data_IF_159046812604
#
_entry.id   IF_159046812604
#
_cell.length_a   1.000
_cell.length_b   1.000
_cell.length_c   1.000
_cell.angle_alpha   90.00
_cell.angle_beta   90.00
_cell.angle_gamma   90.00
#
_symmetry.space_group_name_H-M   'P 1'
#
loop_
_entity.id
_entity.type
_entity.pdbx_description
1 polymer ?
#
# COMPACT_ATOMS: atom_id res chain seq x y z
N UNK A 1 -54.21 6.68 -5.67
CA UNK A 1 -53.25 7.42 -5.94
C UNK A 1 -52.49 7.09 -5.32
N UNK A 2 -51.48 6.07 -5.21
CA UNK A 2 -50.26 5.47 -4.58
C UNK A 2 -49.42 6.24 -4.88
N UNK A 3 -48.71 6.90 -3.54
CA UNK A 3 -47.35 7.88 -3.59
C UNK A 3 -46.30 6.44 -3.77
N UNK A 4 -45.03 6.94 -4.38
CA UNK A 4 -43.90 6.23 -3.82
C UNK A 4 -43.75 6.68 -2.70
N UNK A 5 -44.01 5.74 -1.57
CA UNK A 5 -43.24 6.02 -0.37
C UNK A 5 -41.63 5.20 -0.59
N UNK A 6 -40.23 6.15 0.03
CA UNK A 6 -39.29 5.31 -0.32
C UNK A 6 -38.34 5.77 -1.47
N UNK A 7 -39.38 6.01 -2.59
CA UNK A 7 -38.29 6.85 -3.85
C UNK A 7 -37.82 7.60 -3.30
N UNK A 8 -36.27 8.22 -3.66
CA UNK A 8 -35.70 9.21 -3.76
C UNK A 8 -35.04 9.80 -4.51
N UNK A 9 -34.96 10.60 -5.04
CA UNK A 9 -34.50 11.70 -6.44
C UNK A 9 -33.36 12.71 -6.00
N UNK A 10 -31.93 12.68 -6.93
CA UNK A 10 -30.96 14.03 -6.10
C UNK A 10 -30.36 14.08 -7.63
N UNK A 11 -30.53 15.61 -8.10
CA UNK A 11 -29.82 16.02 -8.94
C UNK A 11 -28.61 16.47 -8.11
N UNK A 12 -27.23 16.50 -8.75
CA UNK A 12 -26.04 17.02 -8.79
C UNK A 12 -25.45 18.02 -9.75
N UNK A 13 -25.56 19.51 -9.62
CA UNK A 13 -25.41 20.04 -10.46
C UNK A 13 -23.71 20.73 -10.26
N UNK A 14 -23.13 20.79 -10.85
CA UNK A 14 -21.59 20.81 -10.70
C UNK A 14 -21.15 22.05 -11.72
N UNK A 15 -20.90 23.55 -10.87
CA UNK A 15 -20.45 24.56 -12.02
C UNK A 15 -19.27 24.31 -11.80
N UNK A 16 -18.16 24.78 -12.92
CA UNK A 16 -16.11 24.34 -12.37
C UNK A 16 -16.20 25.92 -12.53
N UNK A 17 -15.59 26.61 -11.01
CA UNK A 17 -15.13 27.90 -10.72
C UNK A 17 -14.06 28.35 -11.96
N UNK A 18 -12.95 27.22 -11.76
CA UNK A 18 -12.35 27.25 -12.75
C UNK A 18 -11.58 25.50 -13.85
N UNK A 19 -10.15 25.46 -14.21
CA UNK A 19 -9.80 24.41 -15.38
C UNK A 19 -10.19 22.82 -14.13
N UNK A 20 -11.00 22.01 -14.66
CA UNK A 20 -9.99 21.01 -13.67
C UNK A 20 -9.53 19.87 -14.63
N UNK A 21 -8.42 19.55 -14.69
CA UNK A 21 -7.54 18.66 -15.65
C UNK A 21 -8.30 17.43 -15.27
N UNK A 22 -8.95 16.42 -14.43
CA UNK A 22 -9.59 15.25 -14.56
C UNK A 22 -10.77 15.23 -13.66
N UNK A 23 -11.69 14.97 -13.32
CA UNK A 23 -12.56 14.84 -12.88
C UNK A 23 -13.57 13.57 -12.53
N UNK A 24 -13.28 13.06 -11.51
CA UNK A 24 -13.59 11.67 -11.32
C UNK A 24 -15.07 12.04 -10.25
N UNK A 25 -15.73 10.93 -10.31
CA UNK A 25 -17.19 11.24 -9.34
C UNK A 25 -17.39 9.74 -8.49
N UNK A 26 -17.74 9.68 -7.24
CA UNK A 26 -18.11 8.19 -6.77
C UNK A 26 -19.28 8.43 -5.99
N UNK A 27 -20.30 7.85 -6.61
CA UNK A 27 -21.66 7.92 -6.06
C UNK A 27 -21.68 6.43 -5.20
N UNK A 28 -21.68 6.62 -4.06
CA UNK A 28 -21.88 5.68 -2.81
C UNK A 28 -23.38 5.54 -3.00
N UNK A 29 -23.51 4.03 -3.01
CA UNK A 29 -24.82 3.25 -3.04
C UNK A 29 -25.19 3.78 -1.64
N UNK A 30 -26.42 3.72 -0.85
CA UNK A 30 -27.05 3.94 0.45
C UNK A 30 -27.10 2.22 0.77
N UNK A 31 -26.54 1.89 2.16
CA UNK A 31 -27.14 0.46 2.45
C UNK A 31 -28.78 0.28 2.53
N UNK A 32 -29.33 -0.94 2.20
CA UNK A 32 -30.77 -1.51 1.78
C UNK A 32 -31.38 -0.38 0.45
N UNK A 33 -30.81 0.32 0.53
CA UNK A 33 -31.23 0.77 -1.09
C UNK A 33 -31.49 -0.15 -2.45
N UNK A 34 -32.29 -0.25 -2.80
CA UNK A 34 -32.99 -0.90 -4.23
C UNK A 34 -33.22 0.08 -5.50
N UNK A 35 -33.12 -0.81 -6.68
CA UNK A 35 -33.06 -0.23 -7.41
C UNK A 35 -32.21 1.50 -8.31
N UNK A 36 -30.93 1.48 -7.60
CA UNK A 36 -30.34 2.72 -7.72
C UNK A 36 -30.14 2.75 -9.14
N UNK A 37 -30.29 4.33 -9.94
CA UNK A 37 -29.41 4.79 -11.30
C UNK A 37 -29.18 6.13 -11.20
N UNK A 38 -28.18 6.11 -12.19
CA UNK A 38 -27.28 7.10 -12.42
C UNK A 38 -27.86 7.34 -14.20
N UNK A 39 -27.80 8.87 -13.60
CA UNK A 39 -27.82 9.42 -15.75
C UNK A 39 -26.93 10.33 -15.39
N UNK A 40 -26.32 10.69 -15.93
CA UNK A 40 -25.44 9.67 -16.91
C UNK A 40 -24.93 8.46 -16.13
N UNK A 41 -24.81 7.44 -16.79
CA UNK A 41 -24.50 6.33 -16.82
C UNK A 41 -23.21 6.21 -15.96
N UNK A 42 -23.01 5.65 -14.88
CA UNK A 42 -21.25 5.16 -14.42
C UNK A 42 -20.56 4.62 -15.25
N UNK A 43 -19.23 4.51 -15.30
CA UNK A 43 -18.36 3.74 -15.91
C UNK A 43 -18.14 2.50 -15.71
N UNK A 44 -18.29 2.59 -14.18
CA UNK A 44 -17.67 1.25 -13.60
C UNK A 44 -18.62 0.94 -12.30
N UNK A 45 -18.77 0.56 -11.97
CA UNK A 45 -19.55 -0.67 -10.68
C UNK A 45 -18.36 -1.47 -10.12
N UNK A 46 -17.73 -0.34 -8.32
CA UNK A 46 -17.36 -1.61 -7.61
C UNK A 46 -17.83 -1.81 -5.58
N UNK A 47 -17.38 -2.17 -5.88
CA UNK A 47 -17.77 -2.81 -3.58
C UNK A 47 -16.13 -2.59 -3.31
N UNK A 48 -16.23 -1.62 -2.68
CA UNK A 48 -14.79 -1.06 -1.28
C UNK A 48 -14.90 -2.28 -0.34
N UNK A 49 -13.58 -1.94 0.46
CA UNK A 49 -13.49 -2.85 1.13
C UNK A 49 -14.26 -2.42 2.98
N UNK A 50 -15.05 -1.47 2.43
CA UNK A 50 -16.14 -1.47 3.59
C UNK A 50 -17.37 -1.89 3.62
N UNK A 51 -17.50 -2.66 2.40
CA UNK A 51 -19.01 -3.62 1.56
C UNK A 51 -19.91 -2.79 1.29
N UNK A 52 -19.97 -1.55 0.85
CA UNK A 52 -20.55 -0.55 0.26
C UNK A 52 -20.06 -0.39 -1.46
N UNK A 53 -21.19 -0.34 -2.41
CA UNK A 53 -21.18 -0.61 -3.75
C UNK A 53 -21.24 1.02 -4.39
N UNK A 54 -20.38 1.77 -4.91
CA UNK A 54 -19.73 2.63 -5.79
C UNK A 54 -19.78 2.68 -7.25
N UNK A 55 -20.67 3.72 -7.80
CA UNK A 55 -20.59 4.14 -9.25
C UNK A 55 -19.78 4.66 -9.37
N UNK A 56 -18.85 4.59 -10.10
CA UNK A 56 -17.65 5.59 -10.29
C UNK A 56 -17.91 6.06 -11.71
N UNK A 57 -17.94 7.50 -11.91
CA UNK A 57 -17.87 8.16 -13.13
C UNK A 57 -16.47 8.91 -13.22
N UNK A 58 -16.14 8.54 -14.44
CA UNK A 58 -14.94 9.42 -14.95
C UNK A 58 -14.99 10.38 -16.10
N UNK A 59 -15.15 12.07 -15.91
CA UNK A 59 -15.66 13.02 -17.03
C UNK A 59 -14.25 12.99 -18.04
N UNK A 60 -12.90 13.16 -17.04
CA UNK A 60 -12.33 13.80 -17.55
C UNK A 60 -11.90 15.38 -17.19
N UNK A 61 -11.63 16.26 -18.00
CA UNK A 61 -11.08 17.83 -18.40
C UNK A 61 -12.17 18.49 -18.12
N UNK A 62 -12.13 19.38 -17.21
CA UNK A 62 -13.81 20.30 -17.44
C UNK A 62 -13.42 22.12 -17.30
N UNK A 63 -13.86 22.79 -18.23
CA UNK A 63 -13.77 23.59 -18.78
C UNK A 63 -14.14 24.83 -17.29
N UNK A 64 -13.29 25.84 -17.22
CA UNK A 64 -14.20 27.05 -16.79
C UNK A 64 -15.36 27.31 -17.29
N UNK A 65 -16.41 27.46 -15.84
CA UNK A 65 -17.97 28.04 -16.40
C UNK A 65 -18.91 26.70 -16.82
N UNK A 66 -18.43 25.47 -17.39
CA UNK A 66 -19.06 24.37 -17.27
C UNK A 66 -20.23 23.97 -16.31
N UNK A 67 -20.72 23.61 -16.68
CA UNK A 67 -22.29 23.06 -15.87
C UNK A 67 -22.25 21.56 -15.74
N UNK A 68 -22.19 20.74 -15.49
CA UNK A 68 -22.35 19.50 -15.29
C UNK A 68 -23.34 18.62 -14.29
N UNK A 69 -23.99 17.51 -14.60
CA UNK A 69 -25.66 17.40 -14.13
C UNK A 69 -25.19 15.73 -14.34
N UNK A 70 -25.85 15.19 -12.44
CA UNK A 70 -25.94 13.52 -12.26
C UNK A 70 -27.10 13.94 -11.52
N UNK A 71 -27.76 12.61 -12.44
CA UNK A 71 -29.39 12.57 -11.66
C UNK A 71 -28.95 10.77 -11.47
N UNK A 72 -29.57 11.00 -9.65
CA UNK A 72 -29.49 9.74 -8.73
C UNK A 72 -31.02 9.13 -8.77
N UNK A 73 -31.66 8.27 -8.83
CA UNK A 73 -32.98 7.56 -8.10
C UNK A 73 -32.39 6.39 -7.46
N UNK A 74 -33.36 6.08 -6.63
CA UNK A 74 -33.22 4.63 -5.63
C UNK A 74 -34.35 4.83 -5.02
N UNK A 75 -34.95 3.34 -4.25
CA UNK A 75 -35.65 3.37 -3.23
C UNK A 75 -35.02 3.21 -2.02
N UNK A 76 -35.57 3.55 -0.89
CA UNK A 76 -34.61 3.39 0.11
C UNK A 76 -36.64 3.93 1.49
N UNK A 77 -36.87 2.58 2.35
CA UNK A 77 -38.08 2.29 2.76
C UNK A 77 -37.42 2.55 4.00
N UNK A 78 -36.48 2.23 4.66
CA UNK A 78 -35.61 2.62 5.99
C UNK A 78 -34.90 4.06 6.43
N UNK A 79 -34.43 4.26 7.48
CA UNK A 79 -34.09 6.11 7.97
C UNK A 79 -32.71 5.17 8.18
N UNK A 80 -31.99 4.20 8.10
CA UNK A 80 -30.72 3.80 8.41
C UNK A 80 -29.39 4.24 7.50
N UNK A 81 -28.66 5.22 8.29
CA UNK A 81 -28.03 6.02 7.46
C UNK A 81 -26.51 4.95 7.49
N UNK A 82 -25.81 5.66 6.32
CA UNK A 82 -24.39 4.22 6.02
C UNK A 82 -23.72 4.51 7.49
N UNK A 83 -23.38 5.66 8.43
CA UNK A 83 -22.61 5.52 9.23
C UNK A 83 -23.07 4.59 10.35
N UNK A 84 -24.11 3.70 10.18
CA UNK A 84 -24.52 3.19 11.26
C UNK A 84 -23.58 1.70 11.13
N UNK A 85 -23.27 1.60 9.85
CA UNK A 85 -22.73 0.17 9.30
C UNK A 85 -21.10 0.06 10.20
N UNK A 86 -20.50 1.32 10.06
CA UNK A 86 -19.31 1.70 10.57
C UNK A 86 -18.97 1.84 12.63
N UNK A 87 -20.37 2.05 13.36
CA UNK A 87 -20.53 1.96 14.24
C UNK A 87 -19.69 1.01 15.16
N UNK A 88 -18.19 0.87 15.62
CA UNK A 88 -17.74 -0.01 16.46
C UNK A 88 -18.15 -1.08 17.58
N UNK A 89 -18.03 -2.09 17.73
CA UNK A 89 -18.97 -2.99 18.89
C UNK A 89 -18.49 -2.28 20.25
N UNK A 90 -20.10 -1.65 20.86
CA UNK A 90 -19.53 -0.98 21.84
C UNK A 90 -18.80 -1.88 23.01
N UNK A 91 -17.41 -0.90 23.43
CA UNK A 91 -16.52 -1.22 24.56
C UNK A 91 -17.89 -2.14 25.47
N UNK A 92 -17.77 -3.30 25.60
CA UNK A 92 -18.55 -3.86 26.72
C UNK A 92 -18.65 -3.18 27.83
N UNK A 93 -19.95 -3.06 28.12
CA UNK A 93 -20.23 -2.62 29.81
C UNK A 93 -19.90 -3.24 30.40
N UNK A 94 -18.88 -3.01 31.58
CA UNK A 94 -18.24 -3.78 32.45
C UNK A 94 -19.42 -4.59 33.34
N UNK A 95 -19.47 -5.61 33.22
CA UNK A 95 -20.41 -6.54 33.80
C UNK A 95 -19.95 -6.41 35.25
N UNK A 96 -20.63 -6.21 35.78
CA UNK A 96 -19.92 -6.33 37.09
C UNK A 96 -19.58 -7.74 37.96
N UNK A 97 -18.58 -7.45 38.08
CA UNK A 97 -17.50 -9.02 38.63
C UNK A 97 -18.20 -10.18 39.27
N UNK A 98 -18.14 -11.17 38.33
CA UNK A 98 -18.69 -12.21 38.95
C UNK A 98 -17.29 -13.50 38.49
N UNK A 99 -16.67 -13.99 39.76
CA UNK A 99 -15.93 -14.54 39.12
C UNK A 99 -16.09 -15.85 38.68
N UNK A 100 -14.76 -16.82 37.89
CA UNK A 100 -14.76 -17.48 36.96
C UNK A 100 -15.37 -18.46 37.18
N UNK A 101 -15.77 -19.63 36.30
CA UNK A 101 -14.95 -20.75 35.92
C UNK A 101 -14.49 -20.63 34.69
N UNK A 102 -13.20 -21.43 35.24
CA UNK A 102 -12.34 -22.05 33.90
C UNK A 102 -12.11 -22.02 32.59
N UNK A 103 -11.92 -21.39 31.64
CA UNK A 103 -11.90 -21.53 29.92
C UNK A 103 -11.87 -23.20 29.44
N UNK A 104 -13.46 -23.51 28.82
CA UNK A 104 -13.09 -24.40 28.30
C UNK A 104 -13.12 -23.89 26.43
N UNK A 105 -11.94 -23.15 26.81
CA UNK A 105 -11.75 -22.40 24.75
C UNK A 105 -11.61 -24.22 24.32
N UNK A 106 -12.59 -24.41 23.73
CA UNK A 106 -12.24 -25.24 22.27
C UNK A 106 -12.04 -24.18 21.23
N UNK A 107 -10.53 -23.63 20.98
CA UNK A 107 -10.29 -22.75 19.89
C UNK A 107 -10.13 -23.77 18.89
N UNK A 108 -11.29 -23.91 18.23
CA UNK A 108 -11.67 -24.46 16.71
C UNK A 108 -10.49 -23.72 15.26
N UNK A 109 -9.64 -23.98 15.77
CA UNK A 109 -8.43 -23.74 15.15
C UNK A 109 -8.80 -24.87 13.61
N UNK A 110 -9.11 -24.05 12.61
CA UNK A 110 -9.05 -24.41 11.26
C UNK A 110 -7.39 -24.78 11.14
N UNK A 111 -7.33 -26.24 10.32
CA UNK A 111 -6.23 -26.74 9.81
C UNK A 111 -5.75 -26.38 8.77
N UNK A 112 -5.36 -24.80 8.51
CA UNK A 112 -5.26 -24.43 7.80
C UNK A 112 -3.55 -23.17 8.11
N UNK A 113 -3.93 -22.65 9.59
CA UNK A 113 -3.08 -21.65 10.05
C UNK A 113 -1.94 -22.08 10.90
N UNK A 114 -1.91 -23.27 11.63
CA UNK A 114 -0.69 -23.94 11.65
C UNK A 114 0.55 -24.17 10.88
N UNK A 115 -0.21 -24.66 9.61
CA UNK A 115 0.81 -25.09 8.49
C UNK A 115 1.59 -23.72 8.34
N UNK A 116 1.32 -22.48 8.21
CA UNK A 116 2.60 -21.62 8.07
C UNK A 116 3.42 -21.23 9.31
N UNK A 117 2.63 -21.50 10.20
CA UNK A 117 4.01 -21.42 11.52
C UNK A 117 4.84 -22.32 11.93
N UNK A 118 3.97 -24.02 11.41
CA UNK A 118 5.30 -25.02 10.97
C UNK A 118 6.26 -24.73 10.13
N UNK A 119 5.45 -24.31 8.87
CA UNK A 119 6.77 -24.14 7.65
C UNK A 119 7.75 -23.00 8.28
N UNK A 120 7.10 -22.00 8.90
CA UNK A 120 8.32 -20.73 9.54
C UNK A 120 9.11 -21.64 10.44
N UNK A 121 8.96 -22.15 11.34
CA UNK A 121 9.90 -22.29 12.28
C UNK A 121 10.84 -23.40 12.09
N UNK A 122 9.71 -24.78 10.93
CA UNK A 122 11.01 -25.58 10.07
C UNK A 122 12.06 -24.79 9.28
N UNK A 123 11.56 -23.62 9.04
CA UNK A 123 12.86 -22.38 7.90
C UNK A 123 13.68 -22.07 9.09
N UNK A 124 13.31 -21.42 10.10
CA UNK A 124 14.36 -21.19 10.75
C UNK A 124 15.01 -21.85 11.74
N UNK A 125 14.51 -23.04 12.05
CA UNK A 125 15.76 -24.34 12.43
C UNK A 125 16.42 -24.67 11.64
N UNK A 126 16.57 -24.76 10.31
CA UNK A 126 16.66 -25.02 9.54
C UNK A 126 17.89 -23.75 9.29
N UNK A 127 18.17 -22.82 9.08
CA UNK A 127 18.84 -20.93 9.30
C UNK A 127 19.98 -20.94 10.08
N UNK A 128 19.00 -21.45 11.37
CA UNK A 128 20.06 -21.80 12.24
C UNK A 128 20.89 -22.64 12.69
N UNK A 129 20.74 -23.39 12.31
CA UNK A 129 21.32 -24.99 12.37
C UNK A 129 22.67 -24.62 11.27
N UNK A 130 22.12 -23.79 9.86
CA UNK A 130 23.09 -23.60 8.90
C UNK A 130 24.16 -22.99 9.34
N UNK A 131 23.64 -21.95 9.83
CA UNK A 131 24.07 -20.48 10.52
C UNK A 131 25.32 -21.36 11.94
N UNK A 132 24.99 -21.57 12.91
CA UNK A 132 25.74 -22.85 13.68
C UNK A 132 27.05 -23.55 13.24
N UNK A 133 26.52 -24.21 12.02
CA UNK A 133 27.14 -25.53 11.78
C UNK A 133 28.58 -24.50 10.74
N UNK A 134 28.10 -23.72 10.37
CA UNK A 134 29.41 -22.51 9.13
C UNK A 134 30.03 -21.84 10.30
N UNK A 135 29.22 -21.70 11.62
CA UNK A 135 30.31 -21.01 12.61
C UNK A 135 31.13 -21.98 13.43
N UNK A 136 31.04 -23.33 13.13
CA UNK A 136 31.99 -24.43 13.76
C UNK A 136 33.04 -24.44 13.11
N UNK A 137 32.62 -24.72 11.44
CA UNK A 137 33.86 -25.04 10.13
C UNK A 137 34.22 -24.14 9.93
N UNK A 138 34.22 -22.21 10.88
CA UNK A 138 34.62 -21.17 9.74
C UNK A 138 36.41 -21.08 10.53
N UNK A 139 36.73 -21.83 11.49
CA UNK A 139 38.12 -21.78 11.97
C UNK A 139 38.60 -22.17 10.73
N UNK A 140 39.18 -21.79 9.64
CA UNK A 140 39.98 -22.12 8.87
C UNK A 140 40.31 -20.91 7.65
N UNK A 141 40.46 -20.10 7.65
CA UNK A 141 40.54 -19.32 6.90
C UNK A 141 42.07 -18.21 7.04
N UNK A 142 43.77 -19.26 7.26
CA UNK A 142 44.44 -17.88 7.74
C UNK A 142 44.64 -16.98 6.45
N UNK A 143 45.38 -16.55 6.81
CA UNK A 143 45.54 -14.75 6.33
C UNK A 143 46.50 -15.59 5.25
N UNK A 144 46.28 -15.20 3.63
CA UNK A 144 47.68 -15.33 2.81
C UNK A 144 48.38 -14.56 3.18
N UNK A 145 49.84 -15.07 3.07
CA UNK A 145 50.90 -14.42 3.02
C UNK A 145 51.16 -12.89 2.46
N UNK A 146 51.71 -12.23 2.16
CA UNK A 146 51.72 -10.66 1.19
C UNK A 146 52.60 -11.22 0.33
N UNK A 147 52.42 -11.28 -0.70
CA UNK A 147 53.00 -11.64 -2.60
C UNK A 147 53.66 -10.45 -2.51
N UNK A 148 55.23 -10.95 -2.57
CA UNK A 148 56.38 -10.12 -2.86
C UNK A 148 55.93 -9.28 -4.31
N UNK A 149 56.00 -8.36 -3.87
CA UNK A 149 56.25 -7.01 -5.35
C UNK A 149 57.48 -7.32 -6.19
N UNK A 150 57.08 -7.83 -7.01
CA UNK A 150 57.74 -7.85 -8.73
C UNK A 150 58.21 -6.33 -9.47
N UNK A 151 59.13 -5.29 -9.00
CA UNK A 151 59.45 -4.19 -9.68
C UNK A 151 59.09 -4.01 -11.16
N UNK A 152 58.13 -3.30 -11.68
CA UNK A 152 58.33 -3.16 -13.12
C UNK A 152 58.06 -1.63 -13.64
N UNK A 153 59.31 -1.15 -14.01
CA UNK A 153 59.57 0.54 -14.47
C UNK A 153 58.41 1.18 -15.18
N UNK A 154 57.91 2.15 -14.88
CA UNK A 154 56.79 3.24 -15.81
C UNK A 154 56.57 4.12 -15.47
N UNK A 155 56.59 5.49 -15.95
CA UNK A 155 56.82 6.87 -15.46
C UNK A 155 55.67 7.26 -15.26
N UNK A 156 54.96 8.17 -14.02
CA UNK A 156 54.06 8.53 -14.18
C UNK A 156 53.29 9.20 -12.82
N UNK A 157 53.86 10.13 -12.03
CA UNK A 157 52.88 10.67 -10.68
C UNK A 157 52.02 10.88 -10.93
N UNK A 158 50.89 9.76 -9.87
CA UNK A 158 49.98 11.18 -9.50
C UNK A 158 49.42 10.29 -8.00
N UNK A 159 48.84 11.73 -7.63
CA UNK A 159 48.88 11.29 -5.96
C UNK A 159 47.81 10.52 -5.40
N UNK A 160 47.61 9.93 -4.21
CA UNK A 160 46.92 8.87 -4.15
C UNK A 160 45.65 9.36 -4.11
N UNK A 161 44.35 8.87 -4.66
CA UNK A 161 43.18 9.05 -4.31
C UNK A 161 42.96 9.46 -3.01
N UNK A 162 42.51 10.49 -2.54
CA UNK A 162 42.22 11.08 -1.14
C UNK A 162 40.73 10.36 -0.88
N UNK A 163 40.48 9.83 0.33
CA UNK A 163 39.93 8.98 1.00
C UNK A 163 38.05 8.70 0.40
N UNK A 164 37.71 7.45 -0.14
CA UNK A 164 36.35 7.29 -0.68
C UNK A 164 35.07 8.15 0.21
N UNK A 165 35.06 9.36 -0.90
CA UNK A 165 33.98 10.14 -0.18
C UNK A 165 32.88 9.31 -1.03
N UNK A 166 31.85 8.59 -0.30
CA UNK A 166 31.12 7.89 -0.46
C UNK A 166 29.86 8.93 -1.03
N UNK A 167 29.42 9.13 -2.59
CA UNK A 167 28.50 9.69 -3.47
C UNK A 167 27.68 8.65 -3.03
N UNK A 168 26.25 9.44 -3.25
CA UNK A 168 24.84 8.93 -3.53
C UNK A 168 24.22 9.68 -4.99
N UNK A 169 23.46 8.55 -5.41
CA UNK A 169 22.63 9.13 -5.97
C UNK A 169 21.59 10.10 -5.81
N UNK A 170 21.63 11.23 -6.36
CA UNK A 170 20.17 12.56 -6.35
C UNK A 170 19.13 11.84 -6.89
N UNK A 171 18.77 10.83 -7.75
CA UNK A 171 17.34 10.77 -7.89
C UNK A 171 16.82 9.30 -7.16
N UNK A 172 17.60 8.31 -6.78
CA UNK A 172 17.45 7.41 -6.02
C UNK A 172 17.69 6.69 -4.95
N UNK A 173 18.92 7.42 -4.06
CA UNK A 173 19.86 7.31 -3.24
C UNK A 173 20.75 6.64 -3.38
N UNK A 174 20.68 5.94 -4.10
CA UNK A 174 21.36 4.40 -4.27
C UNK A 174 23.20 4.90 -3.88
N UNK A 175 23.93 4.41 -2.87
CA UNK A 175 25.37 4.19 -3.11
C UNK A 175 25.94 4.74 -4.75
N UNK A 176 27.06 5.14 -4.93
CA UNK A 176 27.19 5.11 -5.91
C UNK A 176 28.85 4.65 -5.82
N UNK A 177 29.29 4.08 -7.19
CA UNK A 177 30.64 3.66 -7.04
C UNK A 177 32.01 4.85 -7.29
N UNK A 178 33.22 4.86 -6.75
CA UNK A 178 33.70 5.99 -6.74
C UNK A 178 33.92 6.88 -8.34
N UNK A 179 33.77 6.27 -9.16
CA UNK A 179 33.83 6.25 -10.44
C UNK A 179 32.59 6.13 -11.68
N UNK A 180 32.00 6.24 -10.99
CA UNK A 180 30.30 5.96 -11.71
C UNK A 180 30.17 7.33 -12.38
N UNK A 181 29.89 7.43 -13.88
CA UNK A 181 29.09 8.16 -14.41
C UNK A 181 27.83 8.63 -14.69
N UNK A 182 26.91 7.13 -14.58
CA UNK A 182 25.56 6.86 -14.41
C UNK A 182 25.28 6.00 -13.14
N UNK A 183 24.35 6.02 -12.48
CA UNK A 183 23.74 5.03 -11.75
C UNK A 183 23.33 4.01 -11.98
N UNK A 184 23.65 3.23 -11.42
CA UNK A 184 23.65 1.56 -11.89
C UNK A 184 22.18 1.21 -11.32
N UNK A 185 21.79 1.79 -10.31
CA UNK A 185 20.41 1.25 -10.37
C UNK A 185 19.22 2.01 -10.82
N UNK A 186 19.35 3.18 -11.39
CA UNK A 186 18.26 3.76 -12.01
C UNK A 186 18.79 4.56 -13.35
N UNK A 187 19.86 4.80 -13.18
CA UNK A 187 20.34 4.82 -14.87
C UNK A 187 20.92 7.32 -15.35
N UNK A 188 20.10 7.11 -14.08
CA UNK A 188 20.69 8.90 -14.16
C UNK A 188 21.90 9.23 -14.43
N UNK A 189 22.06 10.43 -14.76
CA UNK A 189 23.45 10.46 -14.88
C UNK A 189 24.17 11.43 -13.57
N UNK A 190 25.10 10.95 -13.27
CA UNK A 190 26.05 11.59 -11.60
C UNK A 190 26.15 13.14 -12.11
N UNK A 191 26.36 13.86 -11.51
CA UNK A 191 26.30 15.26 -11.09
C UNK A 191 27.62 15.29 -10.64
N UNK A 192 28.75 15.86 -10.91
CA UNK A 192 30.13 16.10 -10.63
C UNK A 192 30.16 17.78 -10.69
N UNK A 193 29.80 18.33 -9.17
CA UNK A 193 29.89 19.59 -8.88
C UNK A 193 32.02 20.52 -9.38
N UNK A 194 32.53 21.14 -10.37
CA UNK A 194 33.28 21.52 -10.32
C UNK A 194 34.05 21.69 -9.25
#
# INVERSE_FOLDING_TARGET
TSGEEGQKTYTLNLVADYAIADLSLDFQVPPTAQGFTLDPAADSVTQETDGLTYHIVHHGPVEPGETLSWTITYQKDDENLTVSLFTQPQTPTPAPAVMPPSPSGTVQSGPADWVWVAALVALLAVGAGAFWLGRLTSASSAPPPPRKKRRGSGRGAAPPPRADEVRYCHRCGAKLRPDATFCHQCGAAVRTSP
#
